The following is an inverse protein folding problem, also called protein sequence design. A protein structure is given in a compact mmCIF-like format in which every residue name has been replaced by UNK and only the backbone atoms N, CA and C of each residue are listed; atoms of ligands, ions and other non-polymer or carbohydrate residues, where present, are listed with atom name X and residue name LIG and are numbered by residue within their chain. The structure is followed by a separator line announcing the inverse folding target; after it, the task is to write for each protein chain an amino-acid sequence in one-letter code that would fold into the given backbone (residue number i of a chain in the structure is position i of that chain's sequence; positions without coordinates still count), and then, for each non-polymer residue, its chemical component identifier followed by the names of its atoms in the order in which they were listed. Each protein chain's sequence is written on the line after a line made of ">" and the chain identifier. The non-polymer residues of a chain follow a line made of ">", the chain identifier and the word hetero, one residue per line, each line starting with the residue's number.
data_IF_404438102055
#
_entry.id   IF_404438102055
#
_cell.length_a   1.000
_cell.length_b   1.000
_cell.length_c   1.000
_cell.angle_alpha   90.00
_cell.angle_beta   90.00
_cell.angle_gamma   90.00
#
_symmetry.space_group_name_H-M   'P 1'
#
loop_
_entity.id
_entity.type
_entity.pdbx_description
1 polymer ?
#
# COMPACT_ATOMS: atom_id res chain seq x y z
N UNK A 1 7.40 5.35 9.46
CA UNK A 1 5.81 4.62 9.59
C UNK A 1 4.92 6.20 8.94
N UNK A 2 3.87 4.44 7.94
CA UNK A 2 2.91 5.25 7.07
C UNK A 2 1.92 4.68 8.29
N UNK A 3 0.84 5.61 8.88
CA UNK A 3 -0.15 4.83 9.58
C UNK A 3 -1.10 4.17 8.54
N UNK A 4 -1.51 2.81 9.06
CA UNK A 4 -1.82 1.80 8.33
C UNK A 4 -3.59 2.36 7.53
N UNK A 5 -4.10 3.80 7.56
CA UNK A 5 -5.37 3.81 6.85
C UNK A 5 -5.31 4.06 5.82
N UNK A 6 -6.71 3.55 5.24
CA UNK A 6 -6.90 2.94 3.66
C UNK A 6 -6.56 4.41 2.55
N UNK A 7 -5.94 5.69 3.06
CA UNK A 7 -6.01 7.01 2.36
C UNK A 7 -4.24 6.63 2.09
N UNK A 8 -3.51 6.83 3.35
CA UNK A 8 -2.44 6.65 3.49
C UNK A 8 -1.43 4.96 2.72
N UNK A 9 -1.95 4.19 2.81
CA UNK A 9 -1.69 3.24 2.10
C UNK A 9 -1.61 3.30 0.52
N UNK A 10 -3.05 3.52 0.13
CA UNK A 10 -3.13 3.98 -0.98
C UNK A 10 -1.85 4.74 -1.77
N UNK A 11 -2.00 6.35 -0.78
CA UNK A 11 -0.70 7.04 -1.46
C UNK A 11 0.76 6.39 -1.58
N UNK A 12 1.01 5.75 -1.24
CA UNK A 12 2.25 5.04 -1.37
C UNK A 12 2.22 4.06 -2.23
N UNK A 13 0.95 3.35 -2.41
CA UNK A 13 0.74 2.25 -3.73
C UNK A 13 0.72 2.97 -4.62
N UNK A 14 0.21 4.45 -4.66
CA UNK A 14 -0.39 5.20 -6.12
C UNK A 14 1.34 5.86 -6.30
N UNK A 15 2.11 6.00 -4.99
CA UNK A 15 3.56 6.63 -5.56
C UNK A 15 4.55 5.26 -5.97
N UNK A 16 4.13 4.03 -6.51
CA UNK A 16 4.92 3.08 -6.18
C UNK A 16 5.98 2.79 -4.99
N UNK A 17 5.74 3.07 -3.98
CA UNK A 17 6.67 3.06 -2.92
C UNK A 17 6.70 2.30 -2.12
N UNK A 18 7.16 1.09 -1.68
CA UNK A 18 7.08 -0.30 -0.56
C UNK A 18 6.49 -0.02 0.96
N UNK A 19 5.69 -0.10 1.91
CA UNK A 19 4.89 0.06 3.02
C UNK A 19 5.19 -1.23 3.69
N UNK A 20 5.64 -0.61 5.23
CA UNK A 20 5.19 -1.22 6.24
C UNK A 20 4.04 -0.81 7.26
N UNK A 21 2.48 -1.39 7.01
CA UNK A 21 1.84 -1.24 7.66
C UNK A 21 1.43 -2.52 8.54
N UNK A 22 1.13 -1.57 9.59
CA UNK A 22 0.59 -2.23 11.27
C UNK A 22 -0.49 -2.28 11.06
N UNK A 23 -0.80 -3.70 11.45
CA UNK A 23 -2.29 -4.44 12.20
C UNK A 23 -2.66 -4.28 13.03
N UNK A 24 -2.88 -2.41 13.58
CA UNK A 24 -3.62 -2.10 14.45
C UNK A 24 -4.45 -1.47 14.95
N UNK A 25 -6.09 -2.57 14.49
CA UNK A 25 -7.51 -1.96 15.11
C UNK A 25 -8.11 -1.00 13.70
N UNK A 26 -8.90 -1.04 13.77
CA UNK A 26 -10.17 -0.81 12.93
C UNK A 26 -9.88 -2.17 11.65
N UNK A 27 -9.70 -1.10 10.66
CA UNK A 27 -10.07 -1.50 9.37
C UNK A 27 -8.13 -1.59 8.46
N UNK A 28 -7.43 -1.79 9.50
CA UNK A 28 -5.68 -1.45 9.06
C UNK A 28 -5.44 -3.01 8.65
N UNK A 29 -6.24 -4.17 9.86
CA UNK A 29 -5.79 -5.65 8.80
C UNK A 29 -5.93 -5.59 7.67
N UNK A 30 -7.14 -5.43 7.47
CA UNK A 30 -8.19 -5.62 5.75
C UNK A 30 -6.28 -4.65 4.47
N UNK A 31 -6.47 -3.47 5.38
CA UNK A 31 -5.26 -2.83 4.22
C UNK A 31 -3.37 -3.65 4.60
N UNK A 32 -3.81 -4.17 5.55
CA UNK A 32 -2.05 -4.46 5.64
C UNK A 32 -1.97 -5.64 5.45
N UNK A 33 -2.85 -7.04 5.68
CA UNK A 33 -3.16 -7.82 4.95
C UNK A 33 -2.93 -7.94 2.81
N UNK A 34 -3.84 -6.89 2.32
CA UNK A 34 -3.84 -6.43 0.85
C UNK A 34 -2.58 -6.21 0.37
N UNK A 35 -1.99 -5.45 1.01
CA UNK A 35 -0.23 -4.97 0.99
C UNK A 35 0.70 -6.25 0.94
N UNK A 36 1.06 -6.64 1.94
CA UNK A 36 1.18 -7.78 1.87
C UNK A 36 0.90 -9.18 0.84
N UNK A 37 0.26 -9.57 0.54
CA UNK A 37 -0.48 -10.40 -0.22
C UNK A 37 -0.60 -10.00 -1.79
N UNK A 38 -0.04 -8.74 -1.76
CA UNK A 38 0.17 -8.41 -3.33
C UNK A 38 1.81 -8.52 -3.65
N UNK A 39 2.74 -8.22 -2.32
CA UNK A 39 3.74 -8.55 -2.31
C UNK A 39 4.22 -6.69 -2.68
N UNK A 40 3.22 -6.06 -2.24
CA UNK A 40 3.81 -4.31 -2.41
C UNK A 40 4.33 -3.59 -1.20
N UNK A 41 4.63 -4.63 0.08
CA UNK A 41 5.00 -4.48 1.27
C UNK A 41 4.98 -5.16 2.54
N UNK A 42 5.07 -4.82 3.63
CA UNK A 42 5.41 -5.98 4.62
C UNK A 42 4.13 -5.43 5.42
N UNK A 43 3.28 -6.53 6.45
CA UNK A 43 2.49 -6.11 7.73
C UNK A 43 3.51 -6.60 9.16
N UNK A 44 3.63 -6.23 10.08
CA UNK A 44 4.50 -6.26 11.48
C UNK A 44 3.15 -5.69 12.97
N UNK A 45 3.60 -6.09 13.67
CA UNK A 45 3.13 -5.23 14.59
C UNK A 45 4.31 -4.39 15.16
N UNK A 46 3.85 -3.35 15.99
CA UNK A 46 4.94 -2.76 16.87
C UNK A 46 6.58 -3.54 17.04
N UNK A 47 5.95 -4.64 18.10
CA UNK A 47 6.91 -5.15 19.02
C UNK A 47 7.69 -6.55 17.65
N UNK A 48 7.36 -6.70 16.17
CA UNK A 48 7.70 -7.41 15.37
C UNK A 48 8.75 -6.08 14.40
N UNK A 49 8.93 -4.97 14.35
CA UNK A 49 9.85 -4.41 14.03
C UNK A 49 10.84 -4.25 14.20
N UNK A 50 12.22 -4.89 13.39
CA UNK A 50 13.29 -4.99 13.52
C UNK A 50 14.48 -4.11 12.68
N UNK A 51 15.85 -3.86 12.71
CA UNK A 51 16.69 -3.38 11.89
C UNK A 51 16.71 -4.28 11.01
N UNK A 52 16.41 -5.53 10.58
CA UNK A 52 16.59 -6.25 9.41
C UNK A 52 15.11 -6.04 8.85
N UNK A 53 13.99 -5.75 9.27
CA UNK A 53 12.93 -6.11 8.64
C UNK A 53 12.77 -4.66 7.61
N UNK A 54 13.10 -3.38 8.37
CA UNK A 54 13.18 -2.37 7.62
C UNK A 54 14.67 -2.16 6.73
N UNK A 55 15.41 -3.43 6.88
CA UNK A 55 16.63 -3.03 6.02
C UNK A 55 15.75 -3.98 4.76
N UNK A 56 15.05 -5.05 4.75
CA UNK A 56 14.53 -5.72 3.97
C UNK A 56 13.50 -4.60 3.03
N UNK A 57 12.93 -3.93 4.03
CA UNK A 57 12.16 -3.16 2.89
C UNK A 57 12.49 -1.98 2.09
N UNK A 58 13.79 -1.63 2.25
CA UNK A 58 14.51 -1.25 1.52
C UNK A 58 15.55 -1.38 0.42
N UNK A 59 15.30 -2.84 0.49
CA UNK A 59 16.50 -3.48 -0.32
C UNK A 59 15.99 -4.65 -0.83
N UNK A 60 14.69 -5.02 -0.68
CA UNK A 60 13.91 -5.89 -1.84
C UNK A 60 13.23 -5.63 -2.72
N UNK A 61 13.98 -5.36 -3.97
CA UNK A 61 13.36 -4.57 -5.29
C UNK A 61 12.28 -5.34 -5.71
N UNK A 62 11.79 -6.93 -4.96
CA UNK A 62 10.62 -7.46 -5.71
C UNK A 62 9.28 -6.59 -5.35
N UNK A 63 9.90 -5.75 -3.92
CA UNK A 63 8.68 -5.34 -3.43
C UNK A 63 8.70 -4.10 -3.75
N UNK A 64 9.42 -3.19 -4.79
CA UNK A 64 9.94 -1.97 -5.19
C UNK A 64 9.26 -2.45 -6.58
N UNK A 65 9.08 -3.56 -7.12
CA UNK A 65 8.44 -3.71 -8.72
C UNK A 65 6.92 -3.81 -8.38
N UNK A 66 6.51 -4.59 -7.02
CA UNK A 66 4.94 -5.07 -6.86
C UNK A 66 4.35 -3.95 -6.68
N UNK A 67 4.99 -2.91 -5.83
CA UNK A 67 4.71 -1.42 -5.73
C UNK A 67 4.05 -1.02 -6.81
N UNK A 68 4.82 -0.78 -7.56
CA UNK A 68 4.72 0.02 -9.18
C UNK A 68 3.79 -0.25 -9.93
N UNK A 69 3.79 -1.99 -9.90
CA UNK A 69 2.59 -2.12 -10.66
C UNK A 69 1.23 -2.22 -10.31
N UNK A 70 1.27 -1.99 -8.74
CA UNK A 70 -0.14 -1.56 -8.50
C UNK A 70 -0.08 0.03 -8.95
N UNK A 71 0.64 0.52 -8.77
CA UNK A 71 0.74 1.94 -9.30
C UNK A 71 0.36 1.95 -10.53
N UNK A 72 0.50 0.95 -11.41
CA UNK A 72 0.38 1.13 -12.89
C UNK A 72 -1.20 0.97 -13.06
N UNK A 73 -1.73 -0.13 -12.20
CA UNK A 73 -2.75 -0.39 -12.60
C UNK A 73 -3.87 0.73 -11.60
N UNK A 74 -3.75 1.44 -10.67
CA UNK A 74 -4.29 2.45 -10.01
C UNK A 74 -4.20 4.11 -11.27
N UNK A 75 -3.01 4.09 -11.74
CA UNK A 75 -2.97 5.02 -12.72
C UNK A 75 -3.86 4.36 -14.33
N UNK A 76 -4.41 3.71 -14.45
CA UNK A 76 -4.94 2.96 -15.46
C UNK A 76 -6.68 3.12 -15.28
N UNK A 77 -6.84 3.47 -13.44
CA UNK A 77 -8.73 3.53 -13.39
C UNK A 77 -8.92 5.13 -13.95
N UNK A 78 -10.23 4.97 -13.96
CA UNK A 78 -10.79 6.07 -14.47
C UNK A 78 -10.92 6.96 -13.57
N UNK A 79 -10.25 8.48 -13.91
CA UNK A 79 -10.28 10.06 -13.20
C UNK A 79 -11.45 10.27 -12.63
N UNK A 80 -11.38 10.70 -11.61
CA UNK A 80 -12.44 11.33 -10.72
C UNK A 80 -13.50 12.13 -11.62
N UNK A 81 -12.92 13.10 -12.32
CA UNK A 81 -14.20 13.90 -13.54
C UNK A 81 -14.47 12.81 -14.41
N UNK A 82 -14.21 11.78 -15.10
CA UNK A 82 -14.33 10.73 -15.62
C UNK A 82 -15.72 9.93 -14.99
N UNK A 83 -15.31 9.44 -13.80
CA UNK A 83 -16.53 9.01 -12.70
C UNK A 83 -17.56 9.98 -12.66
N UNK A 84 -17.43 11.14 -12.49
CA UNK A 84 -18.59 12.33 -12.31
C UNK A 84 -19.85 12.42 -13.31
N UNK A 85 -19.23 11.91 -14.53
CA UNK A 85 -20.35 11.90 -15.43
C UNK A 85 -21.25 10.79 -15.83
N UNK A 86 -20.67 9.94 -15.23
CA UNK A 86 -21.83 8.72 -14.38
C UNK A 86 -23.04 9.00 -13.35
N UNK A 87 -22.46 9.27 -12.58
CA UNK A 87 -23.24 10.14 -11.83
C UNK A 87 -24.35 11.30 -11.58
N UNK A 88 -24.37 11.56 -13.05
CA UNK A 88 -25.42 13.20 -13.47
C UNK A 88 -26.14 12.39 -14.65
N UNK A 89 -26.35 11.13 -14.61
CA UNK A 89 -27.98 10.54 -15.35
C UNK A 89 -28.79 10.62 -14.98
#
# INVERSE_FOLDING_TARGET
>A
MVPGDSSTALGALDAGIPQLVLPDGSDRFITAAAVHQRGAGLSATAEEITPALLHRLLTDDTMTRAAREVSTEIAAMPSPTTMAKHLTT
#
